data_IF_924467469012
#
_entry.id   IF_924467469012
#
_cell.length_a   1.000
_cell.length_b   1.000
_cell.length_c   1.000
_cell.angle_alpha   90.00
_cell.angle_beta   90.00
_cell.angle_gamma   90.00
#
_symmetry.space_group_name_H-M   'P 1'
#
loop_
_entity.id
_entity.type
_entity.pdbx_description
1 polymer ?
#
# COMPACT_ATOMS: atom_id res chain seq x y z
N UNK A 1 27.76 -13.30 -50.31
CA UNK A 1 28.47 -14.06 -50.00
C UNK A 1 28.95 -14.77 -48.37
N UNK A 2 28.47 -15.95 -48.29
CA UNK A 2 29.60 -16.37 -47.08
C UNK A 2 30.02 -15.13 -46.18
N UNK A 3 29.49 -15.55 -44.43
CA UNK A 3 30.05 -16.94 -43.73
C UNK A 3 28.50 -17.24 -42.59
N UNK A 4 28.38 -18.18 -42.75
CA UNK A 4 27.26 -19.25 -41.33
C UNK A 4 28.27 -19.48 -40.14
N UNK A 5 27.57 -19.60 -38.78
CA UNK A 5 28.54 -19.92 -37.98
C UNK A 5 27.33 -21.19 -37.12
N UNK A 6 26.57 -22.06 -37.51
CA UNK A 6 27.10 -23.05 -37.26
C UNK A 6 27.44 -23.24 -35.92
N UNK A 7 26.90 -24.10 -35.22
CA UNK A 7 27.02 -24.60 -33.74
C UNK A 7 26.00 -25.77 -33.61
N UNK A 8 26.73 -26.58 -33.70
CA UNK A 8 25.75 -28.28 -33.25
C UNK A 8 25.93 -28.52 -31.94
N UNK A 9 24.11 -29.02 -32.25
CA UNK A 9 23.99 -30.36 -31.81
C UNK A 9 24.84 -31.45 -31.05
N UNK A 10 24.26 -31.52 -29.86
CA UNK A 10 24.87 -32.66 -29.79
C UNK A 10 24.25 -32.91 -27.52
N UNK A 11 23.76 -34.03 -27.10
CA UNK A 11 23.18 -35.17 -27.68
C UNK A 11 21.73 -35.76 -26.77
N UNK A 12 20.98 -36.77 -27.38
CA UNK A 12 20.08 -37.18 -27.37
C UNK A 12 20.64 -38.60 -26.72
N UNK A 13 20.26 -38.81 -25.03
CA UNK A 13 20.42 -39.99 -24.99
C UNK A 13 18.96 -40.60 -24.01
N UNK A 14 18.32 -41.97 -24.73
CA UNK A 14 17.11 -42.13 -23.97
C UNK A 14 17.58 -43.22 -23.14
N UNK A 15 17.00 -43.12 -21.66
CA UNK A 15 17.47 -44.42 -21.33
C UNK A 15 16.15 -45.09 -20.71
N UNK A 16 15.60 -46.11 -21.38
CA UNK A 16 14.52 -46.80 -21.46
C UNK A 16 15.23 -47.80 -20.00
N UNK A 17 14.70 -47.84 -18.85
CA UNK A 17 14.43 -48.57 -17.89
C UNK A 17 13.08 -49.21 -17.78
N UNK A 18 13.01 -50.46 -17.49
CA UNK A 18 11.32 -50.89 -17.45
C UNK A 18 11.35 -51.31 -15.80
N UNK A 19 10.06 -51.10 -15.63
CA UNK A 19 8.84 -51.75 -14.98
C UNK A 19 8.89 -53.24 -14.43
N UNK A 20 8.53 -53.41 -12.86
CA UNK A 20 8.50 -53.97 -11.84
C UNK A 20 7.96 -53.29 -10.78
N UNK A 21 6.14 -53.31 -10.26
CA UNK A 21 5.33 -54.22 -10.11
C UNK A 21 4.86 -54.86 -8.86
N UNK A 22 4.57 -53.75 -8.07
CA UNK A 22 4.26 -53.75 -6.70
C UNK A 22 2.57 -53.57 -6.89
N UNK A 23 1.46 -54.57 -6.53
CA UNK A 23 0.16 -53.98 -6.06
C UNK A 23 -0.39 -54.27 -4.95
N UNK A 24 -1.10 -53.80 -4.82
CA UNK A 24 -1.81 -53.81 -3.40
C UNK A 24 -1.87 -52.39 -2.32
N UNK A 25 -2.96 -51.92 -2.31
CA UNK A 25 -3.54 -51.06 -0.51
C UNK A 25 -4.19 -50.15 -1.27
N UNK A 26 -5.74 -51.12 -2.07
CA UNK A 26 -7.06 -50.31 -1.55
C UNK A 26 -7.22 -50.18 -0.05
N UNK A 27 -6.77 -48.63 0.32
CA UNK A 27 -7.43 -47.89 1.25
C UNK A 27 -9.09 -47.20 0.89
N UNK A 28 -9.95 -48.01 0.51
CA UNK A 28 -11.48 -47.38 0.56
C UNK A 28 -11.65 -47.11 1.89
N UNK A 29 -11.79 -45.76 2.41
CA UNK A 29 -12.28 -45.50 3.63
C UNK A 29 -12.62 -44.15 3.76
N UNK A 30 -13.94 -43.68 3.49
CA UNK A 30 -15.09 -42.78 4.42
C UNK A 30 -14.52 -41.27 4.00
N UNK A 31 -15.32 -41.18 3.18
CA UNK A 31 -15.76 -39.60 2.47
C UNK A 31 -17.13 -39.54 3.57
N UNK A 32 -16.28 -38.96 4.60
CA UNK A 32 -17.25 -38.24 5.83
C UNK A 32 -17.61 -36.92 4.87
N UNK A 33 -18.46 -37.00 5.19
CA UNK A 33 -19.73 -35.42 5.14
C UNK A 33 -20.23 -35.05 6.78
N UNK A 34 -19.13 -34.71 7.33
CA UNK A 34 -19.37 -33.88 8.75
C UNK A 34 -18.74 -32.52 8.07
N UNK A 35 -19.60 -31.88 7.39
CA UNK A 35 -19.38 -30.13 7.66
C UNK A 35 -18.80 -29.58 9.11
N UNK A 36 -17.06 -29.70 8.98
CA UNK A 36 -17.26 -29.00 10.46
C UNK A 36 -17.66 -27.43 10.39
N UNK A 37 -19.04 -27.32 10.44
CA UNK A 37 -19.27 -25.85 11.00
C UNK A 37 -20.03 -25.39 11.99
N UNK A 38 -20.32 -26.58 12.74
CA UNK A 38 -21.62 -26.35 13.68
C UNK A 38 -20.64 -26.11 15.29
N UNK A 39 -19.60 -27.47 15.44
CA UNK A 39 -19.36 -27.41 16.41
C UNK A 39 -17.55 -26.53 16.92
N UNK A 40 -17.48 -25.56 15.62
CA UNK A 40 -16.38 -24.62 16.98
C UNK A 40 -17.13 -23.36 16.59
N UNK A 41 -18.42 -23.36 16.66
CA UNK A 41 -19.28 -22.11 16.79
C UNK A 41 -19.60 -22.01 18.44
N UNK A 42 -20.04 -23.02 19.22
CA UNK A 42 -20.21 -23.15 20.63
C UNK A 42 -18.59 -23.15 21.53
N UNK A 43 -18.13 -22.97 21.00
CA UNK A 43 -16.71 -22.66 22.52
C UNK A 43 -16.05 -21.17 22.43
N UNK A 44 -16.87 -20.36 21.80
CA UNK A 44 -16.93 -18.77 21.61
C UNK A 44 -17.39 -17.85 22.57
N UNK A 45 -18.36 -18.51 23.29
CA UNK A 45 -19.41 -17.72 24.04
C UNK A 45 -18.68 -16.84 25.63
N UNK A 46 -17.35 -17.30 25.61
CA UNK A 46 -16.86 -16.87 27.14
C UNK A 46 -16.12 -15.08 27.15
N UNK A 47 -16.10 -14.46 25.96
CA UNK A 47 -15.83 -13.53 25.81
C UNK A 47 -16.63 -11.88 25.96
N UNK A 48 -16.61 -11.42 27.03
CA UNK A 48 -17.37 -10.03 26.85
C UNK A 48 -17.66 -9.02 26.13
N UNK A 49 -18.02 -7.98 26.16
CA UNK A 49 -18.53 -7.47 25.17
C UNK A 49 -17.69 -5.82 24.93
N UNK A 50 -16.66 -6.07 23.72
CA UNK A 50 -15.95 -4.97 23.78
C UNK A 50 -16.50 -3.68 23.36
N UNK A 51 -16.16 -2.39 24.21
CA UNK A 51 -17.15 -1.34 24.28
C UNK A 51 -17.14 -0.41 22.65
N UNK A 52 -17.88 0.21 22.50
CA UNK A 52 -18.45 0.90 20.96
C UNK A 52 -17.11 1.85 21.01
N UNK A 53 -15.59 1.50 19.94
CA UNK A 53 -14.61 2.50 19.95
C UNK A 53 -15.50 3.41 19.24
N UNK A 54 -15.79 4.71 19.68
CA UNK A 54 -16.19 5.63 18.72
C UNK A 54 -14.63 6.25 17.52
N UNK A 55 -15.96 6.60 16.25
CA UNK A 55 -14.79 7.49 15.24
C UNK A 55 -13.47 8.59 15.75
N UNK A 56 -12.49 7.39 15.43
CA UNK A 56 -11.33 8.31 15.37
C UNK A 56 -11.07 9.54 14.37
N UNK A 57 -11.58 10.25 14.57
CA UNK A 57 -11.23 11.88 13.61
C UNK A 57 -9.28 11.49 13.84
N UNK A 58 -8.35 11.07 13.46
CA UNK A 58 -7.19 10.73 13.53
C UNK A 58 -6.37 11.54 12.24
N UNK A 59 -6.03 13.15 12.40
CA UNK A 59 -5.47 13.27 10.80
C UNK A 59 -4.36 12.38 10.50
N UNK A 60 -5.00 12.20 9.01
CA UNK A 60 -4.49 12.47 7.49
C UNK A 60 -3.28 12.34 7.28
N UNK A 61 -2.30 11.63 8.05
CA UNK A 61 -0.92 10.67 7.29
C UNK A 61 -0.96 10.09 6.45
N UNK A 62 -1.11 10.21 5.13
CA UNK A 62 -1.11 9.13 4.18
C UNK A 62 0.15 8.23 3.94
N UNK A 63 -0.08 7.59 5.26
CA UNK A 63 0.48 6.11 5.31
C UNK A 63 -0.40 5.09 4.84
N UNK A 64 0.11 5.08 3.16
CA UNK A 64 -0.84 4.33 2.64
C UNK A 64 -1.04 2.88 2.68
N UNK A 65 -2.33 2.31 2.74
CA UNK A 65 -3.06 1.36 3.45
C UNK A 65 -2.85 0.37 2.94
N UNK A 66 -2.51 -0.86 3.31
CA UNK A 66 -1.82 -2.22 3.22
C UNK A 66 -2.16 -2.00 0.99
N UNK A 67 -1.30 -2.25 0.23
CA UNK A 67 -1.77 -2.20 -0.85
C UNK A 67 -1.11 -3.32 -1.86
N UNK A 68 -1.60 -4.57 -0.77
CA UNK A 68 -1.95 -6.19 -1.02
C UNK A 68 -3.09 -7.06 -0.66
N UNK A 69 -2.87 -8.01 -0.93
CA UNK A 69 -3.91 -9.29 -0.71
C UNK A 69 -4.47 -8.94 0.98
N UNK A 70 -3.69 -8.80 1.82
CA UNK A 70 -4.23 -8.74 2.75
C UNK A 70 -5.38 -7.40 3.15
N UNK A 71 -5.23 -6.37 1.72
CA UNK A 71 -6.56 -5.87 2.64
C UNK A 71 -7.65 -6.31 2.09
N UNK A 72 -8.18 -7.23 1.71
CA UNK A 72 -9.31 -8.43 1.55
C UNK A 72 -9.90 -8.64 3.33
N UNK A 73 -8.87 -9.35 4.33
CA UNK A 73 -8.88 -9.20 5.47
C UNK A 73 -9.53 -8.25 6.33
N UNK A 74 -8.70 -6.91 5.65
CA UNK A 74 -9.30 -5.67 6.69
C UNK A 74 -10.11 -5.47 6.12
N UNK A 75 -10.91 -5.21 5.29
CA UNK A 75 -12.18 -4.97 4.20
C UNK A 75 -13.05 -5.65 4.89
N UNK A 76 -13.21 -7.14 4.76
CA UNK A 76 -13.87 -7.74 5.61
C UNK A 76 -14.82 -7.64 7.28
N UNK A 77 -13.28 -7.15 7.86
CA UNK A 77 -13.21 -6.27 9.22
C UNK A 77 -14.39 -5.41 9.33
N UNK A 78 -14.53 -4.02 8.63
CA UNK A 78 -15.00 -3.32 8.03
C UNK A 78 -16.06 -3.13 7.87
N UNK A 79 -16.51 -3.48 6.93
CA UNK A 79 -17.36 -3.51 5.65
C UNK A 79 -18.46 -4.24 5.80
N UNK A 80 -18.23 -5.69 6.68
CA UNK A 80 -19.41 -6.93 7.12
C UNK A 80 -19.69 -6.82 8.39
N UNK A 81 -21.04 -7.38 8.04
CA UNK A 81 -21.38 -7.60 9.63
C UNK A 81 -20.89 -9.04 9.72
N UNK A 82 -19.92 -9.25 10.77
CA UNK A 82 -19.39 -10.52 11.25
C UNK A 82 -19.52 -10.95 12.51
N UNK A 83 -19.92 -12.49 12.97
CA UNK A 83 -19.76 -12.90 14.08
C UNK A 83 -18.90 -12.38 14.81
N UNK A 84 -19.14 -12.72 16.54
CA UNK A 84 -18.02 -12.26 17.36
C UNK A 84 -16.66 -13.56 17.07
N UNK A 85 -17.05 -14.92 16.44
CA UNK A 85 -15.94 -16.09 16.04
C UNK A 85 -15.52 -15.38 14.78
N UNK A 86 -16.31 -15.08 14.13
CA UNK A 86 -15.66 -14.98 12.93
C UNK A 86 -14.79 -13.67 12.55
N UNK A 87 -15.05 -12.39 13.45
CA UNK A 87 -14.30 -11.64 13.41
C UNK A 87 -12.30 -11.73 14.20
N UNK A 88 -13.27 -12.61 15.32
CA UNK A 88 -11.42 -13.59 16.05
C UNK A 88 -10.83 -14.29 15.31
N UNK A 89 -11.42 -14.55 14.36
CA UNK A 89 -10.48 -15.47 13.71
C UNK A 89 -9.83 -15.04 12.54
N UNK A 90 -10.60 -13.98 12.20
CA UNK A 90 -9.81 -12.86 10.90
C UNK A 90 -8.75 -12.21 11.10
N UNK A 91 -9.09 -11.70 12.98
CA UNK A 91 -7.91 -10.87 13.30
C UNK A 91 -6.78 -11.94 13.67
N UNK A 92 -7.41 -13.13 14.07
CA UNK A 92 -6.01 -14.23 14.56
C UNK A 92 -5.36 -14.38 13.15
N UNK A 93 -5.95 -14.54 12.33
CA UNK A 93 -5.11 -14.74 10.68
C UNK A 93 -4.50 -13.35 10.40
N UNK A 94 -4.97 -12.20 10.87
CA UNK A 94 -3.65 -10.89 10.25
C UNK A 94 -3.30 -10.74 10.95
N UNK A 95 -3.13 -11.42 12.92
CA UNK A 95 -1.81 -11.19 13.70
C UNK A 95 -0.75 -12.29 13.17
N UNK A 96 -1.06 -13.18 12.58
CA UNK A 96 -0.09 -14.00 12.15
C UNK A 96 0.61 -13.42 10.99
N UNK A 97 0.19 -12.46 9.93
CA UNK A 97 0.50 -12.15 9.09
C UNK A 97 1.46 -11.12 8.91
N UNK A 98 1.41 -10.50 10.41
CA UNK A 98 2.36 -9.15 11.01
C UNK A 98 3.52 -9.85 11.46
N UNK A 99 3.55 -10.98 12.39
CA UNK A 99 4.42 -11.72 13.03
C UNK A 99 5.64 -12.01 12.46
N UNK A 100 5.15 -12.53 11.12
CA UNK A 100 6.10 -13.53 9.76
C UNK A 100 6.54 -11.79 9.14
N UNK A 101 6.13 -10.73 9.25
CA UNK A 101 6.84 -9.71 9.30
C UNK A 101 7.83 -8.74 9.79
N UNK A 102 8.05 -9.15 11.00
CA UNK A 102 8.74 -8.70 11.98
C UNK A 102 10.25 -9.09 11.97
N UNK A 103 10.46 -9.90 10.86
CA UNK A 103 12.39 -10.17 10.65
C UNK A 103 12.28 -10.09 9.01
N UNK A 104 12.05 -8.50 9.02
CA UNK A 104 12.75 -8.13 7.76
C UNK A 104 14.29 -8.40 7.70
N UNK A 105 14.84 -8.98 7.16
CA UNK A 105 16.42 -8.90 6.95
C UNK A 105 17.04 -7.27 6.75
N UNK A 106 17.77 -6.82 7.67
CA UNK A 106 17.80 -5.51 7.91
C UNK A 106 18.73 -5.26 6.24
N UNK A 107 18.15 -4.78 5.76
CA UNK A 107 18.50 -4.49 4.27
C UNK A 107 20.24 -3.96 4.40
N UNK A 108 20.84 -3.29 5.39
CA UNK A 108 21.67 -2.49 5.59
C UNK A 108 23.12 -3.38 4.59
N UNK A 109 22.91 -4.66 4.14
CA UNK A 109 24.04 -5.13 3.52
C UNK A 109 24.03 -4.57 1.98
N UNK A 110 22.85 -4.15 1.26
CA UNK A 110 22.69 -3.76 0.29
C UNK A 110 23.19 -2.57 0.49
N UNK A 111 22.63 -2.05 0.61
CA UNK A 111 22.55 -0.16 0.77
C UNK A 111 24.41 0.02 1.49
N UNK A 112 25.27 -0.62 2.05
CA UNK A 112 26.43 -1.06 2.38
C UNK A 112 27.19 -0.81 1.25
N UNK A 113 26.96 -1.86 0.40
CA UNK A 113 27.35 -2.33 -0.57
C UNK A 113 27.29 -1.41 -1.63
N UNK A 114 26.18 -0.93 -1.49
CA UNK A 114 26.04 -0.04 -2.60
C UNK A 114 26.36 1.13 -2.22
N UNK A 115 26.80 1.69 -1.05
CA UNK A 115 27.37 3.04 -0.33
C UNK A 115 28.83 2.94 -0.70
N UNK A 116 29.43 1.97 -0.57
CA UNK A 116 31.21 0.99 -1.19
C UNK A 116 31.19 1.40 -2.56
N UNK A 117 30.27 0.93 -3.37
CA UNK A 117 30.38 1.30 -4.90
C UNK A 117 30.30 2.91 -5.53
N UNK A 118 29.72 3.74 -4.50
CA UNK A 118 29.58 5.02 -4.58
C UNK A 118 30.79 5.77 -4.36
N UNK A 119 31.54 5.38 -2.77
CA UNK A 119 32.71 5.69 -2.49
C UNK A 119 33.83 5.48 -3.75
N UNK A 120 33.80 4.59 -4.04
CA UNK A 120 34.67 3.86 -5.35
C UNK A 120 34.82 4.84 -6.55
N UNK A 121 33.32 5.26 -6.90
CA UNK A 121 33.24 5.78 -8.35
C UNK A 121 32.73 4.93 -9.20
N UNK A 122 32.30 3.92 -9.10
CA UNK A 122 31.77 2.63 -9.56
C UNK A 122 30.87 1.67 -8.97
N UNK A 123 29.85 1.45 -9.40
CA UNK A 123 28.84 0.53 -8.61
C UNK A 123 28.76 -0.70 -9.53
N UNK A 124 28.79 -1.82 -8.62
CA UNK A 124 28.91 -3.01 -9.03
C UNK A 124 27.97 -3.74 -8.64
N UNK A 125 26.89 -3.78 -9.96
CA UNK A 125 25.56 -4.51 -10.33
C UNK A 125 25.83 -6.00 -9.51
N UNK A 126 26.40 -6.46 -9.89
CA UNK A 126 26.62 -7.83 -9.67
C UNK A 126 26.65 -8.60 -8.78
N UNK A 127 27.88 -7.59 -7.52
CA UNK A 127 27.94 -7.78 -6.11
C UNK A 127 26.66 -7.44 -5.44
N UNK A 128 26.09 -6.25 -5.86
CA UNK A 128 24.93 -5.93 -5.13
C UNK A 128 23.22 -6.47 -5.03
N UNK A 129 23.10 -7.54 -6.85
CA UNK A 129 22.86 -8.62 -6.53
C UNK A 129 22.78 -9.95 -5.84
N UNK A 130 24.47 -10.26 -5.71
CA UNK A 130 24.50 -11.14 -4.85
C UNK A 130 24.27 -10.96 -3.67
N UNK A 131 23.71 -9.80 -3.11
CA UNK A 131 23.93 -8.96 -1.92
C UNK A 131 22.45 -9.13 -1.36
N UNK A 132 21.58 -8.91 -2.61
CA UNK A 132 20.26 -9.07 -2.35
C UNK A 132 20.04 -10.48 -1.31
N UNK A 133 19.47 -10.48 -0.39
CA UNK A 133 18.81 -11.79 0.42
C UNK A 133 18.09 -12.62 -0.39
N UNK A 134 17.82 -13.98 -0.38
CA UNK A 134 16.91 -14.89 -1.33
C UNK A 134 15.71 -14.05 -1.10
N UNK A 135 15.17 -13.06 -1.70
CA UNK A 135 14.34 -12.21 -1.31
C UNK A 135 12.99 -12.72 -2.31
N UNK A 136 13.42 -13.87 -3.10
CA UNK A 136 12.46 -15.41 -3.55
C UNK A 136 11.81 -16.26 -2.58
N UNK A 137 12.74 -16.36 -1.81
CA UNK A 137 12.32 -17.05 -0.55
C UNK A 137 11.46 -16.60 0.22
N UNK A 138 12.20 -15.41 0.69
CA UNK A 138 11.22 -14.36 1.64
C UNK A 138 9.49 -13.83 0.91
N UNK A 139 9.88 -13.94 -0.42
CA UNK A 139 8.44 -13.33 -1.10
C UNK A 139 7.71 -14.43 -1.05
N UNK A 140 8.18 -16.08 -1.45
CA UNK A 140 7.06 -17.20 -1.30
C UNK A 140 6.79 -17.50 0.00
N UNK A 141 7.44 -17.18 1.13
CA UNK A 141 7.35 -17.98 2.30
C UNK A 141 6.08 -16.69 2.58
N UNK A 142 6.50 -15.33 2.42
CA UNK A 142 5.30 -14.79 2.87
C UNK A 142 3.76 -14.44 1.72
N UNK A 143 4.05 -14.86 0.60
CA UNK A 143 2.90 -15.30 -0.16
C UNK A 143 2.27 -16.42 0.45
N UNK A 144 2.71 -17.80 0.49
CA UNK A 144 2.13 -18.86 1.38
C UNK A 144 1.26 -18.64 2.55
N UNK A 145 1.83 -17.56 3.61
CA UNK A 145 1.16 -17.22 4.45
C UNK A 145 -0.36 -15.76 4.24
N UNK A 146 0.36 -15.30 3.25
CA UNK A 146 -1.00 -14.84 2.55
C UNK A 146 -2.19 -15.63 1.93
N UNK A 147 -1.59 -16.81 1.59
CA UNK A 147 -2.69 -17.61 0.42
C UNK A 147 -3.12 -18.68 1.94
N UNK A 148 -2.23 -18.40 2.77
CA UNK A 148 -3.24 -19.34 3.95
C UNK A 148 -4.52 -18.45 4.56
N UNK A 149 -3.76 -17.29 5.06
CA UNK A 149 -5.19 -16.30 5.78
C UNK A 149 -6.13 -15.79 4.99
N UNK A 150 -5.69 -15.95 3.56
CA UNK A 150 -7.13 -15.47 2.47
C UNK A 150 -8.24 -17.06 2.39
N UNK A 151 -7.36 -18.51 2.30
CA UNK A 151 -7.79 -19.37 2.56
C UNK A 151 -8.97 -19.42 3.76
N UNK A 152 -8.15 -19.30 5.02
CA UNK A 152 -9.36 -18.68 6.16
C UNK A 152 -9.82 -17.77 6.34
N UNK A 153 -9.90 -17.04 5.63
CA UNK A 153 -11.21 -15.76 5.14
C UNK A 153 -12.15 -16.17 4.65
N UNK A 154 -11.78 -17.14 3.39
CA UNK A 154 -12.87 -17.49 2.69
C UNK A 154 -13.84 -18.43 3.31
N UNK A 155 -13.17 -19.35 3.72
CA UNK A 155 -14.01 -20.63 4.43
C UNK A 155 -14.64 -19.78 6.23
N UNK A 156 -13.89 -18.71 6.71
CA UNK A 156 -15.30 -18.12 7.12
C UNK A 156 -16.43 -17.35 7.31
N UNK A 157 -15.85 -16.68 6.31
CA UNK A 157 -17.24 -16.30 5.62
C UNK A 157 -18.50 -16.74 4.49
N UNK A 158 -19.60 -16.80 4.86
CA UNK A 158 -20.90 -16.96 4.29
C UNK A 158 -20.50 -16.67 2.63
N UNK A 159 -21.68 -17.38 1.83
CA UNK A 159 -21.36 -16.93 0.47
C UNK A 159 -21.98 -15.79 0.32
N UNK A 160 -22.57 -15.32 0.86
CA UNK A 160 -23.52 -13.90 0.95
C UNK A 160 -22.46 -12.92 1.28
N UNK A 161 -21.61 -12.83 2.79
CA UNK A 161 -20.87 -12.64 3.05
C UNK A 161 -19.68 -12.54 1.85
N UNK A 162 -19.27 -13.28 1.46
CA UNK A 162 -17.70 -13.48 0.29
C UNK A 162 -18.30 -12.34 -0.74
N UNK A 163 -19.82 -12.52 -1.04
CA UNK A 163 -20.36 -11.60 -1.78
C UNK A 163 -20.21 -10.35 -2.05
N UNK A 164 -20.81 -10.07 -0.87
CA UNK A 164 -21.27 -8.85 -0.57
C UNK A 164 -19.73 -8.07 -0.34
N UNK A 165 -18.35 -8.73 0.72
CA UNK A 165 -17.27 -8.36 0.28
C UNK A 165 -16.40 -7.77 -1.13
N UNK A 166 -16.67 -8.61 -2.21
CA UNK A 166 -16.58 -8.06 -3.52
C UNK A 166 -17.09 -7.41 -4.33
N UNK A 167 -18.19 -7.10 -4.12
CA UNK A 167 -18.96 -5.39 -4.63
C UNK A 167 -18.24 -4.75 -3.58
N UNK A 168 -18.21 -4.92 -2.83
CA UNK A 168 -17.80 -3.37 -1.81
C UNK A 168 -16.76 -3.08 -2.24
N UNK A 169 -15.30 -3.65 -2.32
CA UNK A 169 -14.05 -3.50 -3.08
C UNK A 169 -14.29 -3.73 -4.69
N UNK A 170 -15.11 -3.91 -5.20
CA UNK A 170 -15.37 -3.27 -7.09
C UNK A 170 -15.88 -2.24 -6.84
N UNK A 171 -17.05 -1.81 -6.02
CA UNK A 171 -17.47 -0.40 -6.01
C UNK A 171 -16.34 0.85 -5.55
N UNK A 172 -15.37 0.47 -4.45
CA UNK A 172 -14.50 1.40 -4.34
C UNK A 172 -13.58 1.60 -5.25
N UNK A 173 -12.99 0.58 -6.22
CA UNK A 173 -12.03 0.37 -6.94
C UNK A 173 -12.80 1.30 -8.27
N UNK A 174 -13.70 1.36 -8.38
CA UNK A 174 -14.97 2.14 -9.62
C UNK A 174 -14.68 3.77 -9.47
N UNK A 175 -14.76 3.54 -8.22
CA UNK A 175 -14.97 4.98 -7.79
C UNK A 175 -13.58 6.06 -7.57
N UNK A 176 -12.69 4.68 -7.36
CA UNK A 176 -11.12 5.54 -7.52
C UNK A 176 -10.66 5.56 -8.88
N UNK A 177 -11.56 4.64 -9.53
CA UNK A 177 -10.60 5.06 -10.64
C UNK A 177 -10.99 5.72 -11.44
N UNK A 178 -12.66 6.21 -11.38
CA UNK A 178 -13.02 7.55 -11.55
C UNK A 178 -12.73 8.66 -11.12
N UNK A 179 -11.62 8.53 -10.12
CA UNK A 179 -11.44 10.22 -9.60
C UNK A 179 -9.74 10.09 -10.63
N UNK A 180 -9.44 9.19 -11.33
CA UNK A 180 -8.26 9.21 -11.87
C UNK A 180 -7.31 9.05 -11.04
N UNK A 181 -5.80 8.84 -11.60
CA UNK A 181 -4.72 8.84 -11.15
C UNK A 181 -4.33 10.22 -10.20
N UNK A 182 -4.87 10.12 -8.54
CA UNK A 182 -4.62 11.00 -7.62
C UNK A 182 -3.37 11.88 -7.63
N UNK A 183 -2.58 11.65 -8.74
CA UNK A 183 -0.91 12.45 -8.56
C UNK A 183 -0.24 12.80 -9.88
N UNK A 184 -1.74 13.10 -11.04
CA UNK A 184 -0.81 13.34 -12.50
C UNK A 184 -1.19 14.67 -12.89
N UNK A 185 -2.45 15.55 -12.76
CA UNK A 185 -2.83 16.40 -12.59
C UNK A 185 -3.43 17.52 -11.67
N UNK A 186 -2.63 17.47 -10.68
CA UNK A 186 -2.82 19.27 -9.89
C UNK A 186 -2.33 19.70 -11.36
N UNK A 187 -3.47 20.04 -12.37
CA UNK A 187 -3.52 21.64 -12.96
C UNK A 187 -3.85 22.41 -11.91
N UNK A 188 -2.29 23.49 -11.68
CA UNK A 188 -2.43 24.73 -11.18
C UNK A 188 -3.12 24.93 -12.61
N UNK A 189 -4.43 24.88 -12.56
CA UNK A 189 -5.24 26.20 -13.21
C UNK A 189 -4.59 26.98 -13.38
N UNK A 190 -4.34 27.97 -14.37
CA UNK A 190 -3.80 29.10 -14.80
C UNK A 190 -4.30 29.84 -12.92
N UNK A 191 -3.32 29.93 -12.74
CA UNK A 191 -3.15 31.66 -11.54
C UNK A 191 -3.14 32.62 -12.37
N UNK A 192 -4.34 32.69 -12.93
CA UNK A 192 -5.23 34.27 -13.45
C UNK A 192 -5.90 34.70 -12.68
N UNK A 193 -5.89 35.23 -11.71
CA UNK A 193 -6.39 36.63 -10.85
C UNK A 193 -5.93 36.75 -9.69
N UNK A 194 -5.20 38.06 -9.95
CA UNK A 194 -4.53 38.89 -8.96
C UNK A 194 -5.07 38.45 -7.71
N UNK A 195 -4.29 38.13 -6.68
CA UNK A 195 -4.49 38.42 -5.26
C UNK A 195 -4.25 39.02 -5.21
N UNK A 196 -4.20 40.60 -4.58
CA UNK A 196 -3.73 41.55 -4.09
C UNK A 196 -2.98 41.15 -2.62
N UNK A 197 -1.49 41.15 -3.00
CA UNK A 197 -0.79 41.24 -2.26
C UNK A 197 -0.62 42.78 -1.05
N UNK A 198 -1.23 42.56 0.32
CA UNK A 198 -0.99 43.95 0.75
C UNK A 198 0.01 43.61 1.29
N UNK A 199 0.95 44.83 1.38
CA UNK A 199 2.59 45.60 1.84
C UNK A 199 2.51 44.94 3.03
N UNK A 200 3.09 43.25 3.27
CA UNK A 200 3.22 43.23 4.96
C UNK A 200 4.67 42.90 4.76
N UNK A 201 5.55 43.67 4.78
CA UNK A 201 6.56 43.77 4.83
C UNK A 201 7.05 42.78 6.44
N UNK A 202 7.61 41.53 5.62
CA UNK A 202 7.72 40.31 6.84
C UNK A 202 8.35 39.47 6.49
N UNK A 203 9.87 39.44 6.26
CA UNK A 203 10.82 38.72 5.82
C UNK A 203 10.74 37.24 6.66
N UNK A 204 9.39 36.52 6.29
CA UNK A 204 9.79 35.30 6.47
C UNK A 204 9.74 34.60 5.19
N UNK A 205 11.04 33.91 4.91
CA UNK A 205 11.08 33.04 4.08
C UNK A 205 11.52 31.78 4.71
N UNK A 206 9.59 31.35 4.86
CA UNK A 206 9.00 29.89 5.18
C UNK A 206 9.23 29.86 3.55
N UNK A 207 10.67 29.03 3.56
CA UNK A 207 10.66 27.70 3.49
C UNK A 207 10.15 26.59 2.39
N UNK A 208 10.21 27.16 1.25
CA UNK A 208 9.40 26.51 0.18
C UNK A 208 11.09 25.99 -0.19
N UNK A 209 11.42 24.97 0.67
CA UNK A 209 13.11 24.44 0.83
C UNK A 209 12.90 23.33 -0.83
N UNK A 210 12.38 24.09 -1.73
CA UNK A 210 12.47 23.34 -3.34
C UNK A 210 13.08 24.02 -4.14
N UNK A 211 13.48 24.65 -4.24
CA UNK A 211 14.42 25.26 -5.39
C UNK A 211 13.93 24.88 -6.74
N UNK A 212 14.07 25.40 -7.87
CA UNK A 212 13.31 25.23 -9.14
C UNK A 212 14.49 24.53 -9.57
N UNK A 213 14.87 23.05 -9.54
CA UNK A 213 15.89 22.22 -10.00
C UNK A 213 15.68 20.63 -9.27
N UNK A 214 15.91 20.30 -8.27
CA UNK A 214 15.60 18.92 -7.97
C UNK A 214 14.33 18.43 -7.45
N UNK A 215 13.28 18.47 -8.89
CA UNK A 215 12.17 18.02 -8.63
C UNK A 215 12.04 16.37 -8.10
N UNK A 216 11.30 16.53 -7.13
CA UNK A 216 10.83 15.21 -6.57
C UNK A 216 10.80 14.12 -6.73
N UNK A 217 11.86 13.36 -7.43
CA UNK A 217 12.57 12.14 -8.03
C UNK A 217 12.99 11.49 -6.27
N UNK A 218 12.71 9.54 -6.40
CA UNK A 218 12.44 8.63 -5.85
C UNK A 218 14.73 9.10 -5.38
N UNK A 219 15.58 9.90 -6.06
CA UNK A 219 16.54 10.06 -5.17
C UNK A 219 16.76 11.36 -4.97
N UNK A 220 15.69 12.38 -5.33
CA UNK A 220 15.78 13.67 -4.72
C UNK A 220 16.38 13.99 -2.96
N UNK A 221 15.91 12.72 -2.14
CA UNK A 221 16.06 13.17 -1.00
C UNK A 221 17.99 12.71 -0.69
N UNK A 222 18.63 11.76 -1.90
CA UNK A 222 19.77 11.76 -1.68
C UNK A 222 20.66 12.86 -1.90
N UNK A 223 20.61 13.63 -3.00
CA UNK A 223 20.87 14.61 -3.40
C UNK A 223 20.79 15.86 -2.91
N UNK A 224 19.91 15.97 -2.14
CA UNK A 224 19.31 17.11 -1.00
C UNK A 224 20.71 17.45 -0.16
N UNK A 225 20.91 18.80 -0.13
CA UNK A 225 22.01 18.99 0.61
C UNK A 225 23.63 18.59 0.10
N UNK A 226 23.77 18.03 -0.51
CA UNK A 226 25.19 17.67 -1.60
C UNK A 226 25.65 19.11 -2.55
N UNK A 227 26.84 19.91 -1.95
CA UNK A 227 27.31 21.01 -2.37
C UNK A 227 27.42 20.85 -4.20
N UNK A 228 26.29 20.58 -4.64
CA UNK A 228 26.38 20.47 -6.65
C UNK A 228 26.76 21.98 -7.08
N UNK A 229 27.97 21.86 -7.92
CA UNK A 229 27.92 23.41 -9.13
C UNK A 229 26.48 22.82 -9.97
N UNK A 230 26.56 24.35 -10.56
CA UNK A 230 25.33 24.64 -11.43
C UNK A 230 25.49 23.29 -12.74
N UNK A 231 26.58 23.10 -13.21
CA UNK A 231 27.36 22.68 -14.17
C UNK A 231 26.76 21.23 -13.95
N UNK A 232 27.43 20.27 -12.59
CA UNK A 232 26.88 18.93 -12.51
C UNK A 232 25.07 18.98 -11.83
N UNK A 233 24.47 19.73 -11.63
CA UNK A 233 23.28 19.61 -11.19
C UNK A 233 22.41 19.49 -12.86
N UNK A 234 23.24 20.81 -13.94
CA UNK A 234 22.66 20.41 -15.30
C UNK A 234 23.09 18.38 -15.87
N UNK A 235 24.23 18.19 -15.31
CA UNK A 235 24.83 16.91 -16.07
C UNK A 235 23.84 16.18 -15.58
N UNK A 236 23.50 16.10 -14.21
CA UNK A 236 22.77 14.96 -12.93
C UNK A 236 21.48 15.06 -13.93
N UNK A 237 20.23 16.00 -13.96
CA UNK A 237 19.62 16.39 -14.46
C UNK A 237 19.14 15.47 -15.70
N UNK A 238 20.23 16.01 -16.93
CA UNK A 238 20.63 15.03 -18.04
C UNK A 238 20.47 13.62 -18.05
N UNK A 239 21.16 13.25 -16.93
CA UNK A 239 21.54 11.51 -16.83
C UNK A 239 19.83 11.07 -16.68
N UNK A 240 19.48 11.99 -15.20
CA UNK A 240 18.22 11.21 -14.61
C UNK A 240 17.21 11.29 -15.47
N UNK A 241 17.14 12.49 -16.68
CA UNK A 241 16.24 11.99 -17.73
C UNK A 241 16.87 11.18 -18.67
N UNK A 242 17.87 11.09 -19.10
CA UNK A 242 17.93 9.86 -19.95
C UNK A 242 17.43 8.26 -19.56
N UNK A 243 17.91 8.35 -18.19
CA UNK A 243 17.33 7.17 -17.48
C UNK A 243 15.51 6.82 -17.19
N UNK A 244 15.11 8.02 -17.37
CA UNK A 244 13.76 7.87 -17.34
C UNK A 244 12.52 7.23 -18.12
N UNK A 245 11.92 6.46 -17.41
CA UNK A 245 11.05 5.66 -19.45
C UNK A 245 10.41 6.49 -19.92
N UNK A 246 10.58 6.31 -21.28
CA UNK A 246 9.99 7.24 -22.45
C UNK A 246 8.58 7.15 -21.98
N UNK A 247 8.01 8.10 -23.30
CA UNK A 247 6.53 8.56 -23.04
C UNK A 247 5.70 7.29 -23.11
N UNK A 248 6.43 6.48 -24.44
CA UNK A 248 5.86 5.16 -24.45
C UNK A 248 5.23 3.68 -23.44
N UNK A 249 6.48 4.23 -22.50
CA UNK A 249 6.30 3.36 -21.43
C UNK A 249 5.42 4.13 -20.05
N UNK A 250 5.36 5.38 -20.42
CA UNK A 250 3.75 5.80 -19.92
C UNK A 250 2.66 6.02 -20.52
N UNK A 251 2.26 5.51 -21.99
CA UNK A 251 0.81 5.41 -22.33
C UNK A 251 1.01 3.90 -22.12
N UNK A 252 1.77 3.07 -22.24
CA UNK A 252 1.65 1.58 -22.00
C UNK A 252 1.21 1.37 -20.46
N UNK A 253 1.65 1.96 -19.70
CA UNK A 253 1.48 2.13 -17.98
C UNK A 253 -0.11 2.49 -17.66
N UNK A 254 -0.57 3.19 -18.76
CA UNK A 254 -2.50 3.80 -18.76
C UNK A 254 -2.68 2.21 -18.92
N UNK A 255 -2.76 1.62 -19.57
CA UNK A 255 -3.04 0.56 -20.85
C UNK A 255 -3.49 -0.75 -19.90
N UNK A 256 -1.69 -0.66 -18.82
CA UNK A 256 -1.70 -1.71 -18.28
C UNK A 256 -2.53 -1.77 -16.80
N UNK A 257 -2.88 -0.19 -16.50
CA UNK A 257 -3.85 -0.41 -15.35
C UNK A 257 -5.34 -0.31 -15.64
N UNK A 258 -5.52 -0.46 -16.89
CA UNK A 258 -7.11 -0.81 -16.77
C UNK A 258 -7.02 -2.51 -16.81
N UNK A 259 -6.72 -2.89 -17.53
CA UNK A 259 -6.02 -4.77 -17.82
C UNK A 259 -5.81 -5.46 -16.02
N UNK A 260 -5.00 -4.83 -15.22
CA UNK A 260 -5.16 -4.91 -14.18
C UNK A 260 -6.19 -4.91 -13.52
N UNK A 261 -6.82 -4.02 -13.65
CA UNK A 261 -8.36 -3.61 -12.99
C UNK A 261 -9.40 -4.80 -13.55
N UNK A 262 -9.27 -5.06 -14.52
CA UNK A 262 -9.86 -6.07 -15.33
C UNK A 262 -9.59 -7.39 -14.80
N UNK A 263 -8.22 -7.97 -14.90
CA UNK A 263 -7.35 -8.57 -13.70
C UNK A 263 -7.89 -8.69 -12.40
N UNK A 264 -7.72 -8.07 -11.92
CA UNK A 264 -8.17 -8.13 -9.98
C UNK A 264 -9.79 -8.68 -10.04
N UNK A 265 -10.67 -7.80 -10.80
CA UNK A 265 -12.10 -7.75 -10.75
C UNK A 265 -12.39 -9.44 -10.95
N UNK A 266 -11.51 -10.11 -12.18
CA UNK A 266 -11.61 -11.23 -12.64
C UNK A 266 -11.59 -12.17 -11.34
N UNK A 267 -10.13 -12.07 -10.49
CA UNK A 267 -9.61 -12.66 -9.54
C UNK A 267 -10.87 -12.24 -8.20
N UNK A 268 -11.47 -11.24 -7.96
CA UNK A 268 -12.32 -10.98 -6.56
C UNK A 268 -13.51 -11.81 -7.09
N UNK A 269 -14.12 -11.98 -8.29
CA UNK A 269 -14.94 -12.99 -8.48
C UNK A 269 -14.77 -14.29 -8.48
N UNK A 270 -13.91 -14.83 -8.37
CA UNK A 270 -13.22 -16.28 -7.83
C UNK A 270 -12.99 -16.58 -6.61
N UNK A 271 -13.14 -15.28 -5.54
CA UNK A 271 -13.03 -15.12 -4.37
C UNK A 271 -14.74 -15.02 -3.86
N UNK A 272 -15.53 -14.86 -4.49
CA UNK A 272 -16.94 -14.99 -4.12
C UNK A 272 -17.32 -16.67 -4.77
N UNK A 273 -16.88 -17.16 -5.70
CA UNK A 273 -17.30 -18.60 -6.04
C UNK A 273 -17.14 -19.50 -4.82
N UNK A 274 -17.93 -20.69 -4.90
CA UNK A 274 -17.88 -21.80 -3.60
C UNK A 274 -16.31 -22.64 -3.05
N UNK A 275 -15.94 -22.62 -4.59
CA UNK A 275 -14.54 -23.24 -4.86
C UNK A 275 -13.49 -21.93 -4.94
N UNK A 276 -12.32 -21.62 -4.10
CA UNK A 276 -11.57 -20.69 -3.74
C UNK A 276 -9.89 -21.24 -3.69
N UNK A 277 -9.13 -20.71 -4.48
CA UNK A 277 -7.91 -21.49 -4.58
C UNK A 277 -6.97 -20.22 -4.37
N UNK A 278 -6.70 -19.94 -3.02
CA UNK A 278 -6.07 -18.51 -2.70
C UNK A 278 -4.40 -18.67 -3.60
N UNK A 279 -3.79 -19.92 -3.73
CA UNK A 279 -2.71 -19.39 -4.73
C UNK A 279 -2.58 -19.07 -6.24
N UNK A 280 -3.61 -20.03 -7.02
CA UNK A 280 -4.37 -19.01 -8.22
C UNK A 280 -4.74 -17.54 -7.90
N UNK A 281 -5.16 -16.80 -6.76
CA UNK A 281 -5.22 -15.64 -6.20
C UNK A 281 -4.23 -14.31 -6.24
N UNK A 282 -3.28 -15.40 -5.90
CA UNK A 282 -1.89 -14.20 -5.82
C UNK A 282 -0.95 -14.38 -6.64
N UNK A 283 -0.98 -13.72 -7.74
CA UNK A 283 -0.05 -13.88 -9.15
C UNK A 283 1.15 -14.04 -8.41
N UNK A 284 1.71 -14.56 -9.29
CA UNK A 284 3.08 -15.20 -9.59
C UNK A 284 3.91 -14.27 -10.28
N UNK A 285 4.96 -13.69 -9.70
CA UNK A 285 5.81 -12.60 -10.72
C UNK A 285 5.92 -13.54 -12.08
N UNK A 286 6.18 -13.27 -13.48
CA UNK A 286 6.79 -13.69 -14.37
C UNK A 286 7.90 -14.05 -13.86
N UNK A 287 8.85 -15.07 -14.18
CA UNK A 287 10.05 -16.00 -14.09
C UNK A 287 11.12 -14.76 -14.52
N UNK A 288 12.01 -13.98 -13.88
CA UNK A 288 13.16 -12.78 -13.92
C UNK A 288 12.50 -11.70 -14.45
N UNK A 289 11.45 -11.76 -13.96
CA UNK A 289 10.73 -9.87 -14.25
C UNK A 289 10.97 -9.72 -12.53
N UNK A 290 11.59 -8.43 -12.41
CA UNK A 290 12.04 -7.74 -11.08
C UNK A 290 10.78 -7.01 -10.60
N UNK A 291 10.08 -7.01 -10.08
CA UNK A 291 8.90 -6.31 -9.48
C UNK A 291 9.21 -6.10 -7.65
N UNK A 292 8.25 -5.00 -7.47
CA UNK A 292 8.25 -4.20 -5.92
C UNK A 292 9.25 -3.69 -5.31
N UNK A 293 9.74 -4.01 -4.25
CA UNK A 293 11.12 -3.52 -4.03
C UNK A 293 12.95 -3.73 -4.84
N UNK A 294 12.19 -5.13 -5.61
CA UNK A 294 13.97 -5.08 -6.30
C UNK A 294 14.14 -4.42 -7.37
N UNK A 295 12.69 -4.17 -8.36
CA UNK A 295 12.47 -3.41 -9.19
C UNK A 295 13.43 -1.85 -8.88
N UNK A 296 12.41 -1.56 -7.93
CA UNK A 296 13.11 -0.21 -6.93
C UNK A 296 14.26 -0.15 -6.83
N UNK A 297 15.19 -1.18 -6.55
CA UNK A 297 16.73 -1.17 -6.09
C UNK A 297 17.35 -0.72 -7.28
N UNK A 298 16.41 -1.49 -8.07
CA UNK A 298 17.44 -2.20 -9.86
C UNK A 298 17.70 -0.51 -10.26
N UNK A 299 16.19 0.35 -10.62
CA UNK A 299 16.59 1.45 -11.07
C UNK A 299 17.09 2.43 -9.92
N UNK A 300 17.36 2.54 -8.69
CA UNK A 300 17.97 3.45 -7.82
C UNK A 300 19.51 3.16 -8.37
N UNK A 301 19.99 1.90 -8.52
CA UNK A 301 21.40 1.51 -8.72
C UNK A 301 21.48 2.13 -10.09
N UNK A 302 20.98 1.68 -11.40
CA UNK A 302 20.87 2.45 -12.60
C UNK A 302 21.28 4.10 -12.39
N UNK A 303 20.23 4.43 -11.60
CA UNK A 303 20.05 6.14 -11.64
C UNK A 303 21.53 6.41 -10.97
N UNK A 304 21.59 5.51 -9.55
CA UNK A 304 23.37 6.33 -8.70
C UNK A 304 24.32 6.16 -9.59
N UNK A 305 24.72 5.10 -10.83
CA UNK A 305 25.77 4.44 -11.37
C UNK A 305 25.53 5.39 -13.28
N UNK A 306 24.74 6.11 -13.23
CA UNK A 306 24.62 7.22 -13.75
C UNK A 306 25.17 8.55 -13.59
N UNK A 307 24.85 9.08 -12.04
CA UNK A 307 25.25 10.12 -11.32
C UNK A 307 26.77 10.02 -10.75
N UNK A 308 27.13 9.18 -10.36
CA UNK A 308 28.25 8.93 -9.70
C UNK A 308 29.56 9.22 -10.01
N UNK A 309 29.74 9.05 -11.73
CA UNK A 309 31.12 9.50 -12.55
C UNK A 309 31.03 11.26 -12.29
N UNK A 310 29.81 12.05 -12.30
CA UNK A 310 29.75 13.41 -12.14
C UNK A 310 30.50 13.95 -10.96
N UNK A 311 29.83 13.23 -9.85
CA UNK A 311 30.66 13.60 -8.56
C UNK A 311 31.73 13.82 -8.32
N UNK A 312 32.47 14.93 -7.69
CA UNK A 312 33.80 14.26 -7.14
C UNK A 312 34.05 13.53 -5.72
N UNK A 313 35.13 13.38 -5.11
CA UNK A 313 35.22 12.72 -3.88
C UNK A 313 34.25 13.05 -2.74
N UNK A 314 34.91 14.04 -2.39
CA UNK A 314 34.24 14.32 -1.08
C UNK A 314 32.00 14.24 -1.35
N UNK A 315 32.26 14.83 -2.34
CA UNK A 315 30.85 14.39 -2.51
C UNK A 315 30.11 13.06 -2.66
N UNK A 316 31.09 11.88 -3.38
CA UNK A 316 30.58 10.89 -3.02
C UNK A 316 30.66 10.26 -2.02
N UNK A 317 31.55 10.53 -0.86
CA UNK A 317 31.58 10.18 0.09
C UNK A 317 30.11 10.76 1.16
N UNK A 318 30.05 11.42 0.82
CA UNK A 318 28.54 12.30 1.45
C UNK A 318 27.30 11.36 1.26
N UNK A 319 27.05 11.39 -0.35
CA UNK A 319 26.26 10.33 -0.69
C UNK A 319 26.33 9.01 -0.19
N UNK A 320 27.48 8.39 0.20
CA UNK A 320 27.69 7.29 0.47
C UNK A 320 27.55 7.28 1.64
N UNK A 321 27.38 8.28 2.59
CA UNK A 321 26.85 8.33 4.04
C UNK A 321 25.74 8.15 4.11
N UNK A 322 24.56 8.94 3.50
CA UNK A 322 23.61 8.91 2.91
C UNK A 322 22.72 7.60 2.77
N UNK A 323 23.56 7.18 2.33
CA UNK A 323 22.77 5.55 1.42
C UNK A 323 23.08 4.85 2.93
N UNK A 324 24.01 4.97 3.24
CA UNK A 324 24.03 3.98 4.57
C UNK A 324 22.96 4.45 5.91
N UNK A 325 22.90 5.54 5.77
CA UNK A 325 21.41 6.15 7.26
C UNK A 325 20.43 6.24 7.04
N UNK A 326 20.20 6.23 5.28
CA UNK A 326 18.86 5.88 4.58
C UNK A 326 18.09 6.83 4.69
N UNK A 327 16.96 7.08 4.11
CA UNK A 327 16.31 8.68 4.19
C UNK A 327 16.19 9.00 5.77
N UNK A 328 17.12 9.87 6.22
CA UNK A 328 16.77 10.38 7.47
C UNK A 328 14.73 10.30 7.86
N UNK A 329 15.08 9.59 8.65
CA UNK A 329 13.72 9.50 9.33
C UNK A 329 13.17 11.07 9.81
N UNK A 330 12.79 11.99 9.07
CA UNK A 330 12.06 12.90 9.35
C UNK A 330 10.90 12.26 9.99
N UNK A 331 11.17 11.88 11.25
CA UNK A 331 10.35 12.27 12.27
C UNK A 331 9.86 13.30 12.23
N UNK A 332 9.10 14.62 11.57
CA UNK A 332 8.84 15.30 11.55
C UNK A 332 9.23 15.25 13.86
N UNK A 333 10.35 16.36 13.56
CA UNK A 333 10.39 17.17 14.89
C UNK A 333 9.05 17.86 15.58
N UNK A 334 8.16 16.74 16.17
CA UNK A 334 6.87 16.96 16.38
C UNK A 334 6.81 18.43 17.20
N UNK A 335 7.13 19.35 16.12
CA UNK A 335 8.05 20.70 16.24
C UNK A 335 6.43 21.34 17.55
N UNK A 336 7.61 21.05 18.85
CA UNK A 336 7.15 21.13 19.96
C UNK A 336 6.05 22.29 19.89
N UNK A 337 4.24 21.93 20.17
CA UNK A 337 3.67 22.24 19.45
C UNK A 337 3.44 23.53 20.59
N UNK A 338 3.51 24.94 20.04
CA UNK A 338 3.78 25.72 20.66
C UNK A 338 2.59 25.71 21.12
N UNK A 339 2.42 26.50 22.47
CA UNK A 339 1.16 26.09 23.60
C UNK A 339 0.23 26.46 22.84
N UNK A 340 -0.65 25.36 22.31
CA UNK A 340 -1.77 25.00 21.66
C UNK A 340 -1.98 26.56 21.84
N UNK A 341 -3.35 27.45 21.06
CA UNK A 341 -3.41 28.82 21.08
C UNK A 341 -4.73 28.49 22.41
N UNK A 342 -4.02 28.52 23.50
CA UNK A 342 -4.86 28.64 24.74
C UNK A 342 -6.33 27.99 24.55
N UNK A 343 -6.27 26.59 24.89
CA UNK A 343 -8.19 26.29 25.22
C UNK A 343 -8.72 27.45 25.45
N UNK A 344 -9.77 28.58 24.87
CA UNK A 344 -9.82 29.38 25.49
C UNK A 344 -10.95 28.65 25.95
N UNK A 345 -11.13 29.21 27.81
CA UNK A 345 -12.27 28.54 28.33
C UNK A 345 -13.45 28.81 28.14
N UNK A 346 -13.83 28.17 27.23
CA UNK A 346 -15.51 27.66 27.34
C UNK A 346 -15.83 27.22 29.05
N UNK A 347 -15.42 28.25 29.66
CA UNK A 347 -16.46 28.59 30.52
C UNK A 347 -17.66 29.05 30.79
N UNK A 348 -18.46 27.60 30.67
CA UNK A 348 -19.66 27.82 30.68
C UNK A 348 -20.13 28.14 32.16
N UNK A 349 -19.95 29.59 32.30
CA UNK A 349 -20.17 30.37 33.60
C UNK A 349 -22.06 30.41 33.58
N UNK A 350 -22.02 30.01 35.04
CA UNK A 350 -23.61 29.56 35.15
C UNK A 350 -23.98 30.77 36.12
N UNK A 351 -24.70 31.31 34.95
CA UNK A 351 -25.99 32.64 35.29
C UNK A 351 -25.80 33.64 35.40
N UNK A 352 -26.11 34.43 34.40
CA UNK A 352 -26.78 36.23 35.12
C UNK A 352 -28.35 36.50 33.62
N UNK A 353 -29.17 36.35 34.79
CA UNK A 353 -29.95 36.81 34.11
C UNK A 353 -29.87 38.40 33.91
N UNK A 354 -31.11 38.32 31.93
CA UNK A 354 -31.09 40.02 32.17
C UNK A 354 -32.37 40.01 31.62
N UNK A 355 -33.65 39.91 32.50
CA UNK A 355 -34.92 40.51 32.48
C UNK A 355 -34.94 42.07 31.52
N UNK A 356 -35.12 42.09 30.51
CA UNK A 356 -35.77 43.23 30.00
C UNK A 356 -36.45 43.08 28.55
N UNK A 357 -37.69 43.69 28.45
CA UNK A 357 -38.93 43.71 27.83
C UNK A 357 -39.25 43.46 26.39
N UNK A 358 -40.05 42.84 25.85
CA UNK A 358 -40.60 42.65 24.75
C UNK A 358 -41.64 44.23 24.51
N UNK A 359 -41.81 44.08 23.01
CA UNK A 359 -43.57 44.03 23.13
C UNK A 359 -43.56 43.40 21.51
N UNK A 360 -44.80 42.39 21.68
CA UNK A 360 -44.92 42.35 19.82
C UNK A 360 -44.84 41.72 19.24
N UNK A 361 -46.29 40.47 18.80
CA UNK A 361 -46.62 40.27 17.19
C UNK A 361 -47.11 38.62 17.84
N UNK A 362 -48.23 38.66 17.31
CA UNK A 362 -49.28 37.35 17.49
C UNK A 362 -49.41 36.70 16.73
N UNK A 363 -49.44 35.03 17.30
CA UNK A 363 -50.78 33.87 16.73
C UNK A 363 -50.29 33.59 15.80
N UNK A 364 -49.69 32.24 15.48
CA UNK A 364 -50.41 31.50 15.11
C UNK A 364 -50.89 30.30 15.80
N UNK A 365 -52.19 29.83 16.08
CA UNK A 365 -52.95 28.87 16.40
C UNK A 365 -52.40 27.45 16.49
N UNK A 366 -52.53 26.87 17.85
CA UNK A 366 -52.63 25.25 17.33
C UNK A 366 -53.76 24.49 17.30
N UNK A 367 -53.74 23.81 16.34
CA UNK A 367 -55.11 22.56 16.13
C UNK A 367 -54.93 21.62 16.32
N UNK A 368 -54.98 21.57 17.61
CA UNK A 368 -55.26 20.18 18.74
C UNK A 368 -56.04 19.02 18.11
N UNK A 369 -56.15 18.17 17.16
CA UNK A 369 -57.66 17.52 16.99
C UNK A 369 -57.18 16.22 17.79
N UNK A 370 -58.58 15.88 18.43
CA UNK A 370 -58.45 14.39 19.55
C UNK A 370 -59.27 13.57 18.48
N UNK A 371 -59.28 12.44 18.52
CA UNK A 371 -59.94 11.22 18.52
C UNK A 371 -60.16 10.28 17.60
N UNK A 372 -60.27 8.98 17.76
CA UNK A 372 -59.79 7.74 17.27
C UNK A 372 -60.16 6.74 17.50
N UNK A 373 -61.35 6.37 17.93
CA UNK A 373 -61.57 4.83 18.75
C UNK A 373 -61.59 3.76 17.34
N UNK A 374 -61.12 2.59 17.58
CA UNK A 374 -61.57 1.31 17.80
C UNK A 374 -61.92 0.84 15.81
N UNK A 375 -62.34 -0.33 15.63
CA UNK A 375 -62.32 -2.00 16.82
C UNK A 375 -61.66 -3.27 15.72
N UNK A 376 -61.85 -3.87 16.66
CA UNK A 376 -61.46 -5.31 16.44
C UNK A 376 -62.22 -6.24 14.68
N UNK A 377 -61.06 -6.98 14.78
CA UNK A 377 -62.19 -8.47 14.16
C UNK A 377 -60.35 -9.27 14.05
N UNK A 378 -61.40 -10.42 14.64
CA UNK A 378 -62.15 -11.87 14.45
C UNK A 378 -60.15 -13.03 14.74
#
# INVERSE_FOLDING_TARGET
MTQSRWWRLGGILPLVGALVGAAGCTAETGQGDTSPSDEAAEAALAKGPRGAGGPREGFGGHRGGPRGPEHLLRAALHELDLSDAQEATIEGALEGLRDGAKERPKDGAVFAALAEGVRAGKIDRAAIEAKLPDAGRAAEERRARVAGALSTLHATLTKEQRRQLVDGIAAKMDERGKRGPRGGEHHHGPRGGEHHRGPRGGEHHRGGMGGPGMRGGPLGYLLAGLDLRDEQRAQIDKALEAARPGDADRVGRKEDHAARRAEMRARLEAFAADRFDANAFLPRPPAGEKMGPAAHLDRMVGALAAIVPILDEAQRNALAERIEKGPAAVRPERGERGPGPGRHGREHGPGHGMRGPGPGGPGFERGFGPGGRGPERR
#
